data_IF_564943492230
#
_entry.id   IF_564943492230
#
_cell.length_a   1.000
_cell.length_b   1.000
_cell.length_c   1.000
_cell.angle_alpha   90.00
_cell.angle_beta   90.00
_cell.angle_gamma   90.00
#
_symmetry.space_group_name_H-M   'P 1'
#
loop_
_entity.id
_entity.type
_entity.pdbx_description
1 polymer ?
#
# COMPACT_ATOMS: atom_id res chain seq x y z
N UNK A 1 14.48 20.82 -12.73
CA UNK A 1 13.58 20.70 -11.69
C UNK A 1 14.79 19.62 -11.04
N UNK A 2 16.16 20.06 -10.08
CA UNK A 2 16.68 19.11 -9.51
C UNK A 2 16.20 17.58 -8.78
N UNK A 3 16.47 16.14 -8.85
CA UNK A 3 16.50 15.46 -8.87
C UNK A 3 15.91 15.02 -7.44
N UNK A 4 16.70 16.22 -6.51
CA UNK A 4 16.35 16.02 -5.01
C UNK A 4 14.88 16.63 -5.13
N UNK A 5 14.49 18.13 -5.70
CA UNK A 5 13.86 18.94 -5.42
C UNK A 5 12.58 17.59 -5.89
N UNK A 6 12.47 16.48 -7.12
CA UNK A 6 11.46 16.05 -7.64
C UNK A 6 10.90 14.99 -6.47
N UNK A 7 12.06 14.06 -6.08
CA UNK A 7 11.97 13.32 -4.84
C UNK A 7 11.19 13.61 -3.67
N UNK A 8 11.63 15.00 -3.34
CA UNK A 8 10.57 15.35 -2.09
C UNK A 8 9.15 15.78 -2.41
N UNK A 9 8.97 16.60 -3.71
CA UNK A 9 7.69 17.03 -4.24
C UNK A 9 6.83 15.42 -4.23
N UNK A 10 7.65 14.32 -4.44
CA UNK A 10 6.88 13.00 -5.06
C UNK A 10 6.38 12.57 -3.31
N UNK A 11 7.49 12.57 -2.37
CA UNK A 11 7.37 12.37 -0.75
C UNK A 11 5.67 13.35 -0.29
N UNK A 12 5.69 14.70 -0.60
CA UNK A 12 4.87 15.97 -0.61
C UNK A 12 3.30 15.49 -0.56
N UNK A 13 3.37 15.06 -2.03
CA UNK A 13 2.27 14.80 -3.08
C UNK A 13 1.39 13.31 -2.69
N UNK A 14 2.63 12.92 -2.64
CA UNK A 14 2.42 10.97 -2.29
C UNK A 14 1.87 11.23 -0.67
N UNK A 15 2.40 11.47 -0.10
CA UNK A 15 2.03 11.66 1.64
C UNK A 15 0.66 12.05 1.82
N UNK A 16 0.31 13.11 1.00
CA UNK A 16 -0.68 13.89 1.32
C UNK A 16 -2.01 13.61 1.17
N UNK A 17 -1.48 12.62 -0.40
CA UNK A 17 -2.58 11.58 -1.29
C UNK A 17 -2.96 10.42 -0.21
N UNK A 18 -1.84 9.71 0.56
CA UNK A 18 -2.31 8.66 1.16
C UNK A 18 -2.52 8.73 2.39
N UNK A 19 -2.00 10.27 3.63
CA UNK A 19 -2.42 10.36 4.87
C UNK A 19 -3.78 11.63 4.92
N UNK A 20 -3.55 12.22 3.95
CA UNK A 20 -5.40 13.29 4.35
C UNK A 20 -6.33 12.51 3.39
N UNK A 21 -5.96 12.84 1.98
CA UNK A 21 -7.08 12.85 1.13
C UNK A 21 -7.66 11.62 0.89
N UNK A 22 -7.21 10.35 1.07
CA UNK A 22 -8.59 8.92 1.15
C UNK A 22 -8.41 8.93 1.81
N UNK A 23 -7.76 8.59 3.36
CA UNK A 23 -8.46 8.57 4.81
C UNK A 23 -9.89 9.69 4.84
N UNK A 24 -9.59 11.04 4.49
CA UNK A 24 -10.86 11.97 4.74
C UNK A 24 -11.70 11.81 3.57
N UNK A 25 -11.93 11.06 2.21
CA UNK A 25 -12.85 10.55 1.64
C UNK A 25 -13.54 8.99 2.12
N UNK A 26 -12.97 8.10 2.62
CA UNK A 26 -13.14 7.53 3.88
C UNK A 26 -14.31 7.61 4.68
N UNK A 27 -13.95 8.68 5.50
CA UNK A 27 -14.58 9.13 6.48
C UNK A 27 -15.64 9.57 6.25
N UNK A 28 -15.78 11.05 5.38
CA UNK A 28 -16.97 11.82 4.39
C UNK A 28 -17.82 10.55 3.76
N UNK A 29 -17.64 9.39 2.82
CA UNK A 29 -18.56 8.79 2.26
C UNK A 29 -19.17 7.54 3.49
N UNK A 30 -17.99 7.50 4.52
CA UNK A 30 -19.04 6.47 5.37
C UNK A 30 -19.64 6.90 6.63
N UNK A 31 -19.56 8.84 6.54
CA UNK A 31 -20.60 9.20 7.68
C UNK A 31 -22.01 9.44 6.70
N UNK A 32 -21.65 9.55 5.32
CA UNK A 32 -23.02 9.65 4.44
C UNK A 32 -24.22 8.51 4.50
N UNK A 33 -23.29 7.87 4.51
CA UNK A 33 -23.99 6.31 4.88
C UNK A 33 -24.82 6.10 6.15
N UNK A 34 -23.35 6.01 7.04
CA UNK A 34 -24.19 5.39 8.14
C UNK A 34 -25.31 7.05 8.72
N UNK A 35 -25.15 8.02 7.78
CA UNK A 35 -26.69 8.92 8.47
C UNK A 35 -27.66 8.13 8.37
N UNK A 36 -28.00 7.22 7.27
CA UNK A 36 -28.81 6.54 6.81
C UNK A 36 -28.97 4.71 7.60
N UNK A 37 -28.10 4.09 7.70
CA UNK A 37 -27.75 2.77 8.18
C UNK A 37 -26.06 2.27 8.64
N UNK A 38 -25.95 2.38 10.29
CA UNK A 38 -24.74 2.19 10.84
C UNK A 38 -24.78 1.32 11.19
N UNK A 39 -24.22 0.24 10.74
CA UNK A 39 -23.62 -1.38 11.21
C UNK A 39 -22.18 -0.69 12.11
N UNK A 40 -22.68 -1.36 13.58
CA UNK A 40 -20.74 -1.39 14.49
C UNK A 40 -20.38 -3.03 13.92
N UNK A 41 -19.15 -3.25 13.56
CA UNK A 41 -18.34 -4.55 13.74
C UNK A 41 -17.64 -4.88 14.61
N UNK A 42 -17.20 -4.25 15.66
CA UNK A 42 -16.80 -4.66 16.92
C UNK A 42 -17.37 -3.55 18.29
N UNK A 43 -18.46 -4.69 18.96
CA UNK A 43 -18.87 -4.18 19.80
C UNK A 43 -17.59 -3.83 21.43
N UNK A 44 -16.90 -4.82 21.11
CA UNK A 44 -16.03 -4.84 22.76
C UNK A 44 -14.64 -4.06 21.95
N UNK A 45 -14.88 -3.29 22.95
CA UNK A 45 -13.84 -1.90 22.83
C UNK A 45 -12.41 -2.06 23.12
N UNK A 46 -12.21 -2.72 23.97
CA UNK A 46 -10.26 -3.96 24.29
C UNK A 46 -10.24 -4.43 23.16
N UNK A 47 -10.94 -5.43 22.46
CA UNK A 47 -10.62 -6.17 21.41
C UNK A 47 -10.29 -5.51 19.97
N UNK A 48 -11.06 -4.36 19.90
CA UNK A 48 -11.15 -3.09 18.87
C UNK A 48 -9.73 -2.74 18.52
N UNK A 49 -9.46 -2.17 19.86
CA UNK A 49 -8.12 -1.30 19.97
C UNK A 49 -7.05 -2.10 20.02
N UNK A 50 -7.15 -3.14 20.41
CA UNK A 50 -5.82 -4.22 20.18
C UNK A 50 -6.04 -4.64 18.49
N UNK A 51 -6.57 -4.65 17.57
CA UNK A 51 -6.62 -4.98 16.51
C UNK A 51 -6.01 -4.27 15.70
N UNK A 52 -6.61 -2.38 16.21
CA UNK A 52 -6.03 -1.94 15.59
C UNK A 52 -4.72 -1.28 15.98
N UNK A 53 -4.11 -1.21 17.03
CA UNK A 53 -2.89 -1.02 17.51
C UNK A 53 -2.00 -2.66 16.55
N UNK A 54 -2.33 -3.47 16.35
CA UNK A 54 -1.61 -4.94 15.71
C UNK A 54 -1.84 -4.42 14.18
N UNK A 55 -2.59 -4.02 13.59
CA UNK A 55 -2.85 -3.20 12.24
C UNK A 55 -2.17 -2.12 11.68
N UNK A 56 -1.69 -1.31 12.81
CA UNK A 56 -1.06 0.26 12.80
C UNK A 56 0.74 -0.58 12.78
N UNK A 57 0.71 -1.07 13.59
CA UNK A 57 2.44 -1.83 14.03
C UNK A 57 2.88 -2.36 12.43
N UNK A 58 1.99 -3.42 12.16
CA UNK A 58 2.17 -3.88 11.26
C UNK A 58 2.28 -3.20 9.83
N UNK A 59 1.10 -2.29 9.55
CA UNK A 59 0.99 -1.76 8.11
C UNK A 59 2.25 -0.64 8.25
N UNK A 60 2.66 -0.18 9.18
CA UNK A 60 3.91 0.83 9.67
C UNK A 60 5.11 0.61 8.96
N UNK A 61 5.10 -0.81 9.79
CA UNK A 61 6.73 -1.38 9.70
C UNK A 61 6.23 -2.03 8.21
N UNK A 62 5.53 -2.32 7.34
CA UNK A 62 5.71 -2.64 5.66
C UNK A 62 6.04 -1.48 5.18
N UNK A 63 5.33 0.00 5.66
CA UNK A 63 5.19 1.17 4.63
C UNK A 63 6.56 1.54 4.57
N UNK A 64 7.01 2.01 6.21
CA UNK A 64 8.44 2.44 6.35
C UNK A 64 9.26 1.59 5.58
N UNK A 65 9.63 0.29 5.85
CA UNK A 65 10.98 -0.72 5.71
C UNK A 65 10.56 -0.41 3.87
N UNK A 66 9.52 -0.83 3.42
CA UNK A 66 9.34 -0.87 1.81
C UNK A 66 10.18 0.67 1.30
N UNK A 67 9.30 1.87 1.82
CA UNK A 67 10.26 3.03 1.53
C UNK A 67 11.68 3.31 1.81
N UNK A 68 12.49 2.54 2.62
CA UNK A 68 13.60 2.73 2.82
C UNK A 68 14.35 2.04 2.17
N UNK A 69 14.13 0.99 1.23
CA UNK A 69 14.55 -0.17 0.90
C UNK A 69 14.28 0.29 -0.68
N UNK A 70 13.20 0.70 -1.08
CA UNK A 70 13.28 1.13 -2.30
C UNK A 70 13.85 2.71 -2.83
N UNK A 71 14.34 3.38 -1.82
CA UNK A 71 14.89 4.75 -1.76
C UNK A 71 16.53 4.10 -1.85
N UNK A 72 17.24 3.36 -1.03
CA UNK A 72 18.49 2.74 -0.75
C UNK A 72 18.88 2.02 -2.06
N UNK A 73 17.82 0.96 -2.31
CA UNK A 73 18.68 -0.21 -3.58
C UNK A 73 17.89 -0.10 -4.70
N UNK A 74 16.48 0.77 -5.03
CA UNK A 74 15.74 1.07 -6.24
C UNK A 74 16.37 2.20 -6.46
N UNK A 75 17.39 2.99 -5.77
CA UNK A 75 17.64 4.07 -6.52
C UNK A 75 16.69 5.07 -7.39
N UNK A 76 15.51 5.08 -6.72
CA UNK A 76 13.81 5.29 -7.20
C UNK A 76 12.85 5.94 -6.26
N UNK A 77 11.96 6.79 -7.03
CA UNK A 77 10.69 6.79 -5.85
C UNK A 77 9.25 6.11 -6.37
N UNK A 78 8.42 6.09 -5.83
CA UNK A 78 7.18 5.04 -5.66
C UNK A 78 6.18 5.78 -6.01
N UNK A 79 6.10 7.15 -6.60
CA UNK A 79 5.30 8.35 -7.26
C UNK A 79 4.92 8.21 -8.51
N UNK A 80 4.05 7.13 -9.38
CA UNK A 80 3.68 7.44 -10.54
C UNK A 80 2.31 7.68 -10.50
N UNK A 81 1.88 8.96 -11.11
CA UNK A 81 0.22 9.14 -11.27
C UNK A 81 0.58 9.12 -13.01
N UNK A 82 -0.29 8.18 -13.75
CA UNK A 82 -0.15 7.64 -15.33
C UNK A 82 1.08 7.94 -16.05
N UNK A 83 1.43 9.18 -16.77
CA UNK A 83 2.12 9.37 -17.29
C UNK A 83 2.89 9.86 -16.93
N UNK A 84 2.52 11.01 -15.96
CA UNK A 84 3.48 11.69 -15.14
C UNK A 84 4.49 11.37 -13.70
N UNK A 85 5.62 11.48 -14.41
CA UNK A 85 6.83 10.99 -13.16
C UNK A 85 6.99 11.65 -12.26
N UNK A 86 6.34 11.42 -11.02
CA UNK A 86 6.06 12.43 -10.16
C UNK A 86 8.01 12.55 -9.29
N UNK A 87 8.25 11.11 -9.18
CA UNK A 87 9.38 11.00 -8.61
C UNK A 87 10.42 9.74 -10.05
N UNK A 88 11.93 9.73 -10.01
CA UNK A 88 12.39 8.93 -10.59
C UNK A 88 12.29 7.45 -10.89
N UNK A 89 12.12 6.87 -11.80
CA UNK A 89 12.01 5.85 -11.95
C UNK A 89 12.97 4.76 -11.26
N UNK A 90 12.45 3.61 -10.36
CA UNK A 90 13.28 2.64 -10.13
C UNK A 90 14.64 1.93 -10.64
N UNK A 91 15.61 2.22 -10.68
CA UNK A 91 16.71 1.21 -11.62
C UNK A 91 17.13 0.22 -11.37
N UNK A 92 16.84 -0.20 -10.18
CA UNK A 92 17.28 -1.68 -9.81
C UNK A 92 16.02 -2.54 -9.65
N UNK A 93 15.92 -3.23 -9.91
CA UNK A 93 14.86 -4.49 -9.40
C UNK A 93 15.15 -4.55 -7.95
N UNK A 94 14.16 -4.18 -7.09
CA UNK A 94 14.01 -4.39 -5.19
C UNK A 94 13.03 -5.77 -5.36
N UNK A 95 14.11 -7.02 -4.61
CA UNK A 95 14.04 -8.25 -4.18
C UNK A 95 13.73 -8.58 -2.74
N UNK A 96 14.47 -7.39 -2.04
CA UNK A 96 15.22 -7.54 -0.53
C UNK A 96 13.96 -7.36 0.00
N UNK A 97 14.31 -7.59 1.54
CA UNK A 97 13.45 -7.03 2.63
C UNK A 97 11.84 -7.41 3.09
N UNK A 98 11.13 -6.35 2.68
CA UNK A 98 9.71 -6.94 2.76
C UNK A 98 9.25 -7.67 1.66
N UNK A 99 9.96 -6.94 0.56
CA UNK A 99 9.98 -7.31 -0.94
C UNK A 99 9.91 -9.05 -1.12
N UNK A 100 10.82 -9.70 -0.59
CA UNK A 100 10.95 -10.99 -0.42
C UNK A 100 9.50 -11.88 0.14
N UNK A 101 8.86 -10.99 0.36
CA UNK A 101 7.92 -12.32 1.30
C UNK A 101 6.26 -11.05 0.77
N UNK A 102 6.44 -10.37 -0.24
CA UNK A 102 5.18 -9.62 -0.99
C UNK A 102 5.45 -8.44 -2.12
N UNK A 103 5.51 -8.51 -3.15
CA UNK A 103 5.81 -7.99 -4.13
C UNK A 103 5.39 -6.42 -3.77
N UNK A 104 4.24 -6.01 -3.06
CA UNK A 104 3.95 -4.70 -2.77
C UNK A 104 3.63 -4.50 -1.76
N UNK A 105 4.88 -4.51 -0.76
CA UNK A 105 4.71 -4.75 0.26
C UNK A 105 4.17 -3.12 0.96
N UNK A 106 4.55 -2.06 0.37
CA UNK A 106 4.25 -0.52 0.57
C UNK A 106 2.32 -0.76 0.56
N UNK A 107 2.12 -1.13 -0.01
CA UNK A 107 0.60 -1.31 -0.48
C UNK A 107 0.11 -2.30 0.58
N UNK A 108 0.63 -3.49 1.09
CA UNK A 108 0.00 -4.15 2.33
C UNK A 108 0.28 -3.42 3.30
N UNK A 109 1.27 -2.16 3.81
CA UNK A 109 1.79 -1.85 4.71
C UNK A 109 0.32 -0.91 4.77
N UNK A 110 -0.22 0.05 3.72
CA UNK A 110 -1.17 0.97 3.66
C UNK A 110 -2.53 0.73 3.81
N UNK A 111 -2.78 -0.71 2.98
CA UNK A 111 -4.08 -1.60 3.40
C UNK A 111 -3.53 -1.44 5.13
N UNK A 112 -2.93 -2.17 5.59
CA UNK A 112 -3.36 -2.10 6.74
C UNK A 112 -3.89 -0.98 7.75
N UNK A 113 -3.16 0.07 7.26
CA UNK A 113 -3.29 1.07 8.11
C UNK A 113 -4.61 1.52 7.98
N UNK A 114 -5.12 1.43 6.58
CA UNK A 114 -6.41 2.07 6.24
C UNK A 114 -7.55 0.71 6.76
N UNK A 115 -6.91 0.07 6.73
CA UNK A 115 -8.09 -1.22 7.34
C UNK A 115 -8.05 -0.60 9.59
N UNK A 116 -7.33 -0.39 9.70
CA UNK A 116 -7.41 0.03 11.44
C UNK A 116 -7.78 1.74 11.43
N UNK A 117 -7.72 2.42 10.36
CA UNK A 117 -8.44 3.98 10.66
C UNK A 117 -10.27 3.35 10.44
N UNK A 118 -9.98 1.84 9.75
CA UNK A 118 -11.90 1.92 9.38
C UNK A 118 -12.72 1.04 10.32
N UNK A 119 -11.85 0.51 11.12
CA UNK A 119 -11.93 -0.07 12.26
C UNK A 119 -12.00 0.95 13.42
N UNK A 120 -11.61 1.87 13.30
CA UNK A 120 -11.52 3.38 14.55
C UNK A 120 -12.89 3.97 13.77
N UNK A 121 -13.29 3.88 13.14
CA UNK A 121 -14.61 4.31 12.57
C UNK A 121 -15.66 3.96 13.21
N UNK A 122 -15.39 2.58 12.94
CA UNK A 122 -16.10 1.04 13.83
C UNK A 122 -17.76 1.10 12.53
N UNK A 123 -17.40 1.48 11.45
CA UNK A 123 -18.98 1.23 10.77
C UNK A 123 -18.23 -0.08 9.54
N UNK A 124 -19.66 -1.05 9.21
CA UNK A 124 -18.87 -1.53 7.69
C UNK A 124 -19.10 -0.72 6.70
N UNK A 125 -19.40 -0.32 6.17
CA UNK A 125 -19.49 0.97 5.39
C UNK A 125 -17.87 1.25 5.17
N UNK A 126 -17.37 1.59 6.26
CA UNK A 126 -15.68 1.84 6.00
C UNK A 126 -15.11 1.05 5.54
N UNK A 127 -15.35 -0.55 6.08
CA UNK A 127 -14.52 -1.66 5.53
C UNK A 127 -14.95 -1.98 4.18
N UNK A 128 -15.78 -1.83 3.81
CA UNK A 128 -16.35 -2.31 2.66
C UNK A 128 -15.45 -1.22 1.54
N UNK A 129 -16.07 0.08 2.15
CA UNK A 129 -15.34 0.88 1.26
C UNK A 129 -13.74 0.76 1.14
N UNK A 130 -12.92 0.77 2.37
CA UNK A 130 -11.05 0.05 2.00
C UNK A 130 -11.12 -1.16 1.50
N UNK A 131 -12.18 -2.29 1.21
CA UNK A 131 -11.81 -3.68 0.59
C UNK A 131 -11.72 -2.98 -0.94
N UNK A 132 -12.69 -1.70 -1.16
CA UNK A 132 -13.36 -2.02 -2.86
C UNK A 132 -12.17 -0.80 -3.13
N UNK A 133 -11.72 0.08 -2.26
CA UNK A 133 -10.47 0.75 -3.19
C UNK A 133 -9.14 -0.24 -3.11
N UNK A 134 -9.08 -0.82 -2.38
CA UNK A 134 -8.26 -1.81 -2.23
C UNK A 134 -8.41 -2.89 -3.30
N UNK A 135 -8.98 -3.48 -4.08
CA UNK A 135 -9.36 -4.37 -5.43
C UNK A 135 -9.24 -3.59 -6.28
N UNK A 136 -9.65 -2.33 -6.48
CA UNK A 136 -9.57 -1.57 -7.33
C UNK A 136 -7.59 -1.30 -7.44
N UNK A 137 -6.98 -1.09 -6.53
CA UNK A 137 -5.83 -1.09 -6.43
C UNK A 137 -5.18 -2.60 -7.44
N UNK A 138 -5.09 -3.28 -6.62
CA UNK A 138 -5.04 -4.64 -7.19
C UNK A 138 -5.12 -4.68 -8.62
N UNK A 139 -6.27 -4.61 -9.03
CA UNK A 139 -6.32 -5.01 -10.27
C UNK A 139 -6.08 -4.22 -11.45
N UNK A 140 -6.03 -2.72 -10.97
CA UNK A 140 -5.46 -2.15 -12.42
C UNK A 140 -4.31 -1.47 -11.69
N UNK A 141 -3.96 -0.86 -10.88
CA UNK A 141 -2.54 0.06 -10.36
C UNK A 141 -1.32 -1.01 -10.32
N UNK A 142 -1.87 -2.31 -9.45
CA UNK A 142 -0.57 -3.30 -9.27
C UNK A 142 -0.36 -4.06 -10.51
N UNK A 143 -1.47 -4.38 -11.49
CA UNK A 143 -1.65 -4.69 -12.86
C UNK A 143 -0.32 -4.07 -13.85
N UNK A 144 -0.85 -2.67 -13.87
CA UNK A 144 -0.26 -1.79 -14.66
C UNK A 144 1.54 -1.97 -14.02
N UNK A 145 1.77 -1.56 -12.73
CA UNK A 145 3.12 -1.69 -12.14
C UNK A 145 3.84 -2.83 -12.70
N UNK A 146 3.29 -4.15 -12.54
CA UNK A 146 4.09 -5.22 -12.88
C UNK A 146 4.08 -5.45 -14.49
N UNK A 147 2.91 -4.57 -15.36
CA UNK A 147 3.45 -4.90 -16.85
C UNK A 147 4.69 -3.90 -16.88
N UNK A 148 5.03 -2.99 -16.73
CA UNK A 148 5.62 -1.90 -16.31
C UNK A 148 7.39 -2.60 -15.89
N UNK A 149 7.51 -3.32 -14.51
CA UNK A 149 8.42 -4.14 -14.36
C UNK A 149 9.20 -5.06 -14.78
N UNK A 150 7.80 -6.25 -15.80
CA UNK A 150 8.53 -6.92 -16.68
C UNK A 150 9.15 -6.45 -17.71
N UNK A 151 8.65 -4.84 -18.49
CA UNK A 151 8.96 -4.75 -19.44
C UNK A 151 10.61 -4.08 -18.99
N UNK A 152 10.73 -3.50 -17.92
CA UNK A 152 12.32 -2.71 -17.43
C UNK A 152 13.03 -4.09 -17.05
N UNK A 153 12.29 -5.11 -16.62
CA UNK A 153 13.68 -6.06 -15.71
C UNK A 153 13.84 -7.50 -16.06
N UNK A 154 12.70 -7.46 -17.33
CA UNK A 154 12.46 -8.77 -18.38
C UNK A 154 12.88 -10.45 -17.03
N UNK A 155 13.19 -10.84 -18.02
CA UNK A 155 13.48 -12.28 -17.09
C UNK A 155 13.48 -12.18 -15.69
N UNK A 156 14.24 -11.17 -15.46
CA UNK A 156 14.68 -11.32 -13.83
C UNK A 156 13.14 -11.07 -13.08
N UNK A 157 12.76 -10.27 -13.42
CA UNK A 157 11.46 -9.80 -12.83
C UNK A 157 10.40 -11.21 -12.63
N UNK A 158 10.33 -11.96 -13.87
CA UNK A 158 9.54 -13.36 -14.19
C UNK A 158 9.80 -14.05 -13.07
N UNK A 159 11.19 -14.47 -12.81
CA UNK A 159 11.92 -15.07 -11.66
C UNK A 159 10.96 -15.02 -10.44
N UNK A 160 11.47 -13.74 -10.00
CA UNK A 160 10.71 -13.23 -8.73
C UNK A 160 9.21 -13.22 -8.56
N UNK A 161 8.14 -13.22 -9.56
CA UNK A 161 7.40 -13.25 -9.92
C UNK A 161 6.65 -14.39 -9.72
N UNK A 162 7.52 -15.10 -10.00
CA UNK A 162 7.16 -16.78 -9.79
C UNK A 162 7.63 -17.22 -8.32
N UNK A 163 8.00 -16.52 -7.84
CA UNK A 163 8.69 -16.97 -5.97
C UNK A 163 7.65 -16.46 -5.06
N UNK A 164 7.22 -15.00 -5.22
CA UNK A 164 7.11 -14.23 -4.41
C UNK A 164 5.44 -14.02 -4.53
N UNK A 165 4.63 -13.48 -3.79
CA UNK A 165 2.71 -13.45 -3.85
C UNK A 165 2.78 -12.09 -4.14
N UNK A 166 1.84 -12.22 -4.63
CA UNK A 166 1.64 -10.24 -5.37
C UNK A 166 1.22 -9.19 -4.20
N UNK A 167 0.35 -9.75 -3.32
CA UNK A 167 0.29 -8.73 -2.24
C UNK A 167 0.33 -9.44 -0.57
N UNK A 168 -0.49 -10.57 -0.32
CA UNK A 168 -0.18 -11.59 1.20
C UNK A 168 1.01 -11.72 1.45
N UNK A 169 1.67 -11.09 2.58
CA UNK A 169 3.09 -11.78 2.65
C UNK A 169 3.08 -13.47 3.07
N UNK A 170 3.91 -14.13 2.16
CA UNK A 170 4.04 -15.38 2.24
C UNK A 170 5.56 -15.64 2.95
N UNK A 171 5.85 -16.37 3.54
CA UNK A 171 7.15 -16.95 3.72
C UNK A 171 7.17 -18.00 2.77
N UNK A 172 8.47 -17.71 2.40
CA UNK A 172 8.86 -18.42 0.94
C UNK A 172 8.69 -19.86 0.96
N UNK A 173 7.92 -20.76 0.09
CA UNK A 173 8.29 -21.93 0.41
C UNK A 173 9.17 -22.26 -0.75
N UNK A 174 10.05 -23.12 0.22
CA UNK A 174 11.68 -23.34 0.18
C UNK A 174 11.01 -24.37 -1.51
N UNK A 175 11.26 -24.07 -2.81
CA UNK A 175 11.04 -25.30 -3.40
C UNK A 175 12.85 -26.02 -3.67
N UNK A 176 11.86 -27.02 -3.03
CA UNK A 176 13.31 -28.42 -3.48
C UNK A 176 13.18 -28.29 -5.07
#
# INVERSE_FOLDING_TARGET
MNKDKKMILGYIVGGLLVIVSVPSIIYIITSLFDNVYRLEIIRNSIIKWIIIIILLVIGLIYAIRSLIIQNTIGEGGSVEIGKIEISPKTKNLVVTGPYKNTRNPMLFGTFSIYLAFALFINSITSVVLVCAIFVFMLTVVVKMEEKRLLKDFGKQYEEYRKKVSMFIPWFQRKIK
#
